data_IF_146813301766
#
_entry.id   IF_146813301766
#
_cell.length_a   1.000
_cell.length_b   1.000
_cell.length_c   1.000
_cell.angle_alpha   90.00
_cell.angle_beta   90.00
_cell.angle_gamma   90.00
#
_symmetry.space_group_name_H-M   'P 1'
#
loop_
_entity.id
_entity.type
_entity.pdbx_description
1 polymer ?
#
# COMPACT_ATOMS: atom_id res chain seq x y z
N UNK A 1 5.37 -4.34 -13.89
CA UNK A 1 6.80 -4.73 -14.06
C UNK A 1 7.79 -4.93 -12.80
N UNK A 2 7.93 -3.72 -12.52
CA UNK A 2 9.18 -3.72 -11.29
C UNK A 2 8.59 -4.84 -10.30
N UNK A 3 7.20 -4.62 -9.62
CA UNK A 3 6.96 -5.66 -8.30
C UNK A 3 7.22 -6.83 -9.28
N UNK A 4 6.78 -6.80 -9.92
CA UNK A 4 6.61 -8.53 -10.84
C UNK A 4 8.31 -9.32 -11.05
N UNK A 5 9.05 -8.65 -10.79
CA UNK A 5 11.05 -8.50 -11.07
C UNK A 5 11.39 -8.26 -9.54
N UNK A 6 11.15 -7.55 -8.52
CA UNK A 6 11.79 -7.64 -7.41
C UNK A 6 12.62 -9.24 -6.86
N UNK A 7 13.80 -8.74 -6.87
CA UNK A 7 14.14 -9.88 -5.96
C UNK A 7 14.44 -10.40 -4.47
N UNK A 8 13.88 -9.31 -4.17
CA UNK A 8 13.82 -8.88 -2.49
C UNK A 8 13.06 -7.96 -2.10
N UNK A 9 12.12 -7.97 -0.54
CA UNK A 9 11.46 -7.00 -0.30
C UNK A 9 11.48 -6.04 -0.06
N UNK A 10 12.55 -5.36 0.05
CA UNK A 10 13.47 -4.11 -0.02
C UNK A 10 13.19 -3.39 -1.82
N UNK A 11 13.54 -4.07 -2.94
CA UNK A 11 13.09 -3.96 -3.80
C UNK A 11 11.51 -3.79 -4.21
N UNK A 12 10.87 -4.71 -3.87
CA UNK A 12 9.21 -5.11 -3.95
C UNK A 12 8.70 -3.52 -3.59
N UNK A 13 9.06 -3.31 -1.87
CA UNK A 13 8.81 -2.10 -1.27
C UNK A 13 9.05 -0.83 -2.05
N UNK A 14 10.44 -0.61 -2.82
CA UNK A 14 10.54 0.38 -3.80
C UNK A 14 9.95 0.50 -4.83
N UNK A 15 9.46 -0.26 -5.33
CA UNK A 15 8.50 -0.41 -6.56
C UNK A 15 7.02 -0.12 -6.47
N UNK A 16 6.35 -1.23 -4.97
CA UNK A 16 5.09 -0.66 -4.75
C UNK A 16 5.04 0.96 -4.59
N UNK A 17 6.18 1.60 -3.99
CA UNK A 17 5.93 2.76 -3.43
C UNK A 17 6.68 3.69 -4.75
N UNK A 18 6.79 3.58 -5.48
CA UNK A 18 6.62 3.89 -7.19
C UNK A 18 5.73 4.23 -7.77
N UNK A 19 5.05 2.97 -7.74
CA UNK A 19 3.34 2.62 -7.80
C UNK A 19 2.64 3.48 -7.89
N UNK A 20 2.95 3.61 -6.40
CA UNK A 20 1.84 5.07 -5.79
C UNK A 20 1.89 6.12 -6.06
N UNK A 21 3.56 6.47 -6.45
CA UNK A 21 3.64 8.20 -6.73
C UNK A 21 3.55 8.25 -8.29
N UNK A 22 3.48 6.95 -9.13
CA UNK A 22 2.56 7.39 -10.32
C UNK A 22 1.46 7.96 -10.03
N UNK A 23 0.54 6.93 -9.29
CA UNK A 23 -0.96 7.48 -9.51
C UNK A 23 -0.78 8.80 -9.21
N UNK A 24 -0.50 9.30 -8.21
CA UNK A 24 -0.44 10.91 -8.13
C UNK A 24 -1.06 11.78 -8.73
N UNK A 25 -0.11 11.49 -10.05
CA UNK A 25 -0.66 12.21 -11.15
C UNK A 25 -2.23 12.20 -12.06
N UNK A 26 -2.71 10.74 -11.96
CA UNK A 26 -3.93 10.63 -12.45
C UNK A 26 -4.68 11.05 -10.82
N UNK A 27 -4.51 11.44 -9.69
CA UNK A 27 -5.69 11.69 -8.99
C UNK A 27 -5.68 13.09 -9.24
N UNK A 28 -4.20 13.54 -9.87
CA UNK A 28 -4.66 15.28 -9.52
C UNK A 28 -4.56 16.06 -10.86
N UNK A 29 -4.80 14.83 -12.24
CA UNK A 29 -5.28 15.27 -13.49
C UNK A 29 -6.21 16.49 -13.49
N UNK A 30 -7.54 16.87 -12.78
CA UNK A 30 -7.99 17.85 -13.57
C UNK A 30 -7.46 19.16 -13.32
N UNK A 31 -6.44 19.20 -12.52
CA UNK A 31 -6.05 21.11 -11.93
C UNK A 31 -6.52 21.56 -11.42
N UNK A 32 -7.48 21.17 -10.53
CA UNK A 32 -8.24 21.91 -9.80
C UNK A 32 -7.80 21.97 -8.50
N UNK A 33 -7.48 22.96 -7.48
CA UNK A 33 -7.13 23.43 -6.31
C UNK A 33 -7.61 22.28 -5.35
N UNK A 34 -8.99 22.07 -5.54
CA UNK A 34 -9.68 20.74 -4.91
C UNK A 34 -8.84 19.09 -4.88
N UNK A 35 -8.86 19.43 -5.90
CA UNK A 35 -7.92 18.17 -6.90
C UNK A 35 -6.88 17.48 -6.13
N UNK A 36 -5.70 19.27 -6.09
CA UNK A 36 -4.50 18.74 -6.04
C UNK A 36 -4.14 18.85 -4.19
N UNK A 37 -5.29 19.30 -3.23
CA UNK A 37 -5.23 18.87 -2.23
C UNK A 37 -5.71 18.22 -1.68
N UNK A 38 -7.01 17.04 -1.97
CA UNK A 38 -7.52 15.37 -2.01
C UNK A 38 -6.03 15.02 -2.43
N UNK A 39 -5.25 15.03 -4.07
CA UNK A 39 -4.11 14.05 -4.21
C UNK A 39 -2.92 13.94 -2.70
N UNK A 40 -3.05 15.30 -2.14
CA UNK A 40 -1.54 15.29 -0.94
C UNK A 40 -2.28 14.74 0.09
N UNK A 41 -3.43 14.81 0.15
CA UNK A 41 -3.65 14.21 1.65
C UNK A 41 -3.84 12.46 1.32
N UNK A 42 -4.39 12.17 0.06
CA UNK A 42 -4.16 10.68 -0.23
C UNK A 42 -2.54 10.46 -0.43
N UNK A 43 -2.00 11.18 -0.66
CA UNK A 43 -0.49 10.62 -0.94
C UNK A 43 0.06 10.48 0.26
N UNK A 44 -0.27 11.44 1.30
CA UNK A 44 0.65 11.44 2.36
C UNK A 44 -0.47 10.58 3.77
N UNK A 45 -1.08 10.16 3.17
CA UNK A 45 -1.82 8.54 4.22
C UNK A 45 -1.31 7.16 3.36
N UNK A 46 -1.08 7.15 2.38
CA UNK A 46 -0.77 6.08 1.64
C UNK A 46 0.48 5.91 1.97
N UNK A 47 1.82 6.73 1.82
CA UNK A 47 2.96 6.47 1.79
C UNK A 47 3.11 6.59 3.23
N UNK A 48 2.37 7.38 4.25
CA UNK A 48 3.02 7.42 5.50
C UNK A 48 2.55 6.30 6.06
N UNK A 49 1.31 5.35 5.62
CA UNK A 49 0.78 4.15 6.33
C UNK A 49 1.46 2.81 5.95
N UNK A 50 2.45 2.79 4.50
CA UNK A 50 3.18 1.87 3.97
C UNK A 50 3.85 1.50 4.66
N UNK A 51 5.21 3.06 4.57
CA UNK A 51 6.02 3.40 5.10
C UNK A 51 6.04 2.52 6.86
N UNK A 52 5.00 3.17 7.69
CA UNK A 52 5.28 2.62 8.93
C UNK A 52 5.15 1.20 9.04
N UNK A 53 3.99 0.64 8.37
CA UNK A 53 4.19 -0.51 8.97
C UNK A 53 4.35 -1.68 7.55
N UNK A 54 4.97 -1.89 6.52
CA UNK A 54 5.64 -2.45 5.60
C UNK A 54 7.38 -2.31 5.92
N UNK A 55 7.73 -1.39 5.77
CA UNK A 55 9.01 -1.10 6.32
C UNK A 55 9.69 -1.55 7.58
N UNK A 56 8.73 -1.40 8.75
CA UNK A 56 9.09 -2.07 9.95
C UNK A 56 9.01 -3.73 10.02
N UNK A 57 7.49 -3.94 8.97
CA UNK A 57 7.62 -5.36 8.87
C UNK A 57 9.29 -6.10 8.26
N UNK A 58 9.78 -5.72 7.03
CA UNK A 58 10.98 -5.75 6.54
C UNK A 58 11.64 -5.80 7.11
N UNK A 59 12.37 -4.31 8.56
CA UNK A 59 13.11 -4.75 9.39
C UNK A 59 13.12 -5.39 10.03
N UNK A 60 11.73 -6.01 10.48
CA UNK A 60 11.97 -7.13 11.10
C UNK A 60 11.60 -8.83 10.74
N UNK A 61 11.87 -8.44 9.63
CA UNK A 61 12.07 -10.00 9.06
C UNK A 61 13.29 -10.06 8.64
N UNK A 62 13.93 -8.96 8.72
CA UNK A 62 15.42 -8.80 8.29
C UNK A 62 16.53 -8.95 9.86
N UNK A 63 15.92 -8.66 11.09
CA UNK A 63 16.37 -9.04 12.21
C UNK A 63 15.98 -10.79 12.72
N UNK A 64 14.69 -11.45 12.05
CA UNK A 64 15.02 -12.70 12.09
C UNK A 64 15.42 -13.58 11.47
N UNK A 65 15.99 -13.02 10.19
CA UNK A 65 16.18 -13.96 9.12
C UNK A 65 17.55 -13.99 8.28
N UNK A 66 18.18 -12.49 8.93
CA UNK A 66 19.36 -12.09 8.48
C UNK A 66 19.19 -11.73 6.67
N UNK A 67 18.11 -11.85 6.04
CA UNK A 67 18.18 -11.44 4.70
C UNK A 67 16.68 -11.51 4.78
N UNK A 68 16.93 -10.81 3.66
CA UNK A 68 15.02 -10.03 2.96
C UNK A 68 14.93 -10.44 1.63
N UNK A 69 16.13 -11.41 1.05
CA UNK A 69 16.12 -11.69 -0.27
C UNK A 69 15.21 -13.20 -0.44
N UNK A 70 14.13 -13.20 -1.59
CA UNK A 70 13.43 -14.44 -1.74
C UNK A 70 13.90 -15.48 -2.16
N UNK A 71 13.74 -16.31 -1.18
CA UNK A 71 14.25 -17.78 -1.34
C UNK A 71 13.01 -18.80 -1.76
N UNK A 72 13.27 -19.78 -2.65
CA UNK A 72 12.19 -20.90 -2.39
C UNK A 72 11.85 -21.90 -1.55
N UNK A 73 11.15 -21.79 -0.80
CA UNK A 73 10.84 -22.34 0.87
C UNK A 73 10.71 -21.05 1.98
N UNK A 74 11.03 -20.06 1.80
CA UNK A 74 10.79 -18.92 2.50
C UNK A 74 11.80 -18.68 3.42
N UNK A 75 11.93 -17.43 3.87
CA UNK A 75 13.40 -17.15 5.05
C UNK A 75 13.02 -17.51 6.84
N UNK A 76 11.61 -17.64 6.69
CA UNK A 76 11.19 -17.29 8.75
C UNK A 76 11.11 -18.51 8.44
N UNK A 77 11.47 -19.68 8.14
CA UNK A 77 11.21 -21.09 8.45
C UNK A 77 11.87 -21.33 9.92
N UNK A 78 11.39 -21.86 11.17
CA UNK A 78 12.09 -22.19 12.06
C UNK A 78 12.61 -20.85 12.93
N UNK A 79 12.20 -19.97 12.98
CA UNK A 79 13.06 -18.27 13.02
C UNK A 79 12.48 -17.57 14.31
N UNK A 80 11.41 -18.03 14.56
CA UNK A 80 10.41 -17.50 15.17
C UNK A 80 9.03 -17.85 15.69
N UNK A 81 8.24 -17.85 16.79
CA UNK A 81 6.80 -18.36 17.36
C UNK A 81 6.22 -18.00 15.99
N UNK A 82 4.85 -18.73 16.19
CA UNK A 82 3.72 -18.51 15.20
C UNK A 82 3.16 -17.50 15.52
N UNK A 83 2.97 -16.82 16.70
CA UNK A 83 2.67 -15.78 17.28
C UNK A 83 3.12 -14.68 16.53
N UNK A 84 4.81 -14.31 16.35
CA UNK A 84 5.56 -13.72 15.77
C UNK A 84 5.32 -13.52 14.55
N UNK A 85 5.64 -14.47 13.59
CA UNK A 85 5.10 -14.89 12.47
C UNK A 85 3.77 -14.25 11.67
N UNK A 86 2.28 -14.31 13.00
CA UNK A 86 1.07 -13.64 12.28
C UNK A 86 1.46 -12.10 12.46
N UNK A 87 1.91 -11.92 13.25
CA UNK A 87 1.91 -10.62 13.92
C UNK A 87 2.87 -9.96 12.48
N UNK A 88 4.13 -10.57 11.93
CA UNK A 88 5.16 -10.04 10.50
C UNK A 88 3.61 -9.83 10.03
N UNK A 89 3.05 -10.98 9.59
CA UNK A 89 2.25 -11.17 8.54
C UNK A 89 1.41 -10.08 8.20
N UNK A 90 0.89 -9.70 9.85
CA UNK A 90 -0.56 -8.79 9.87
C UNK A 90 0.61 -7.29 9.23
N UNK A 91 1.14 -7.26 10.16
CA UNK A 91 1.91 -5.42 9.75
C UNK A 91 1.97 -5.56 8.06
N UNK A 92 2.86 -6.55 7.43
CA UNK A 92 2.87 -7.32 5.63
C UNK A 92 1.61 -6.63 5.10
N UNK A 93 0.21 -7.30 5.46
CA UNK A 93 -1.33 -7.04 5.07
C UNK A 93 -1.60 -5.69 5.21
N UNK A 94 -1.38 -5.04 6.34
CA UNK A 94 -1.90 -3.73 6.32
C UNK A 94 -0.58 -3.33 5.87
N UNK A 95 0.52 -3.34 5.73
CA UNK A 95 1.50 -2.16 4.70
C UNK A 95 0.95 -2.33 3.59
N UNK A 96 0.89 -3.20 2.61
CA UNK A 96 0.50 -3.41 1.22
C UNK A 96 -0.81 -3.10 0.98
N UNK A 97 -1.83 -3.34 1.73
CA UNK A 97 -3.41 -3.40 1.90
C UNK A 97 -3.90 -1.85 1.53
N UNK A 98 -2.72 -1.34 2.43
CA UNK A 98 -2.84 0.27 2.46
C UNK A 98 -4.60 0.41 3.27
N UNK A 99 -5.01 1.35 2.91
CA UNK A 99 -6.67 1.51 3.63
C UNK A 99 -7.87 0.78 2.93
N UNK A 100 -7.31 -0.51 2.28
CA UNK A 100 -7.95 -1.74 1.10
C UNK A 100 -7.92 -3.05 1.39
N UNK A 101 -8.62 -2.89 3.36
CA UNK A 101 -8.50 -3.94 3.82
C UNK A 101 -9.83 -3.88 4.80
N UNK A 102 -10.65 -4.94 3.68
CA UNK A 102 -11.89 -5.26 4.55
C UNK A 102 -12.05 -4.68 6.31
N UNK A 103 -12.71 -4.56 7.09
CA UNK A 103 -13.51 -3.51 6.95
C UNK A 103 -13.24 -2.61 6.90
N UNK A 104 -12.16 -2.07 6.99
CA UNK A 104 -12.01 -0.80 6.89
C UNK A 104 -12.65 0.35 6.03
N UNK A 105 -13.06 -0.34 4.60
CA UNK A 105 -14.23 0.41 3.31
C UNK A 105 -15.41 0.62 4.21
N UNK A 106 -16.04 0.13 5.00
CA UNK A 106 -17.38 0.08 5.23
C UNK A 106 -17.82 1.65 5.80
N UNK A 107 -16.84 1.97 6.34
CA UNK A 107 -17.11 3.50 7.12
C UNK A 107 -16.78 4.95 5.76
N UNK A 108 -16.16 4.56 4.89
CA UNK A 108 -16.07 5.44 3.59
C UNK A 108 -17.88 5.59 3.18
N UNK A 109 -18.95 5.13 3.70
CA UNK A 109 -20.14 6.21 3.32
C UNK A 109 -20.25 7.48 4.71
N UNK A 110 -18.99 7.95 3.77
CA UNK A 110 -19.02 9.62 3.83
C UNK A 110 -19.85 10.93 3.09
N UNK A 111 -20.64 11.52 3.70
CA UNK A 111 -21.90 12.19 3.12
C UNK A 111 -21.11 13.20 2.05
N UNK A 112 -19.66 12.96 1.88
CA UNK A 112 -19.12 13.03 0.61
C UNK A 112 -19.41 12.78 -0.78
N UNK A 113 -19.18 11.00 -0.32
CA UNK A 113 -19.86 10.54 -1.64
C UNK A 113 -21.20 10.78 -2.76
N UNK A 114 -22.14 11.33 -1.82
CA UNK A 114 -23.50 12.04 -2.73
C UNK A 114 -22.87 13.06 -3.50
N UNK A 115 -21.54 13.97 -2.80
CA UNK A 115 -21.80 15.29 -3.47
C UNK A 115 -20.54 15.50 -4.47
N UNK A 116 -20.62 14.78 -5.60
CA UNK A 116 -19.61 14.83 -6.79
C UNK A 116 -19.86 14.64 -7.67
N UNK A 117 -20.51 14.96 -8.59
CA UNK A 117 -21.05 14.00 -9.97
C UNK A 117 -19.52 13.50 -10.54
N UNK A 118 -19.01 12.90 -10.05
CA UNK A 118 -17.61 12.40 -10.79
C UNK A 118 -18.07 10.91 -11.87
N UNK A 119 -18.89 10.28 -11.29
CA UNK A 119 -19.27 9.03 -11.77
C UNK A 119 -19.95 9.03 -12.97
N UNK A 120 -20.57 10.12 -13.00
CA UNK A 120 -21.62 10.37 -14.42
C UNK A 120 -21.67 10.41 -15.52
N UNK A 121 -20.03 11.17 -15.96
CA UNK A 121 -19.58 11.23 -17.13
C UNK A 121 -18.61 9.98 -18.18
N UNK A 122 -17.96 8.96 -16.94
CA UNK A 122 -17.07 8.19 -17.34
C UNK A 122 -17.62 7.12 -17.64
N UNK A 123 -19.17 7.06 -17.63
CA UNK A 123 -19.71 5.62 -17.78
C UNK A 123 -20.61 6.24 -18.96
N UNK A 124 -20.42 6.90 -19.63
CA UNK A 124 -21.55 7.01 -20.85
C UNK A 124 -20.70 6.83 -21.91
N UNK A 125 -19.08 6.61 -22.19
CA UNK A 125 -18.09 6.65 -23.09
C UNK A 125 -17.52 5.11 -23.29
N UNK A 126 -18.34 4.46 -22.52
CA UNK A 126 -18.13 2.95 -22.93
C UNK A 126 -19.15 2.24 -23.07
#
# INVERSE_FOLDING_TARGET
MGVAFSANLFTLFAFYEVLTLCTFPLVTHHQTDEARKAGRVYLGILLTTSVAFQLLAIIWTWQLADTVDFTDGGILTGTASNGVLSAILVLFVFGVGKAAVMPFHAGYQLPWWHRHRFQHSCMRLL
#
